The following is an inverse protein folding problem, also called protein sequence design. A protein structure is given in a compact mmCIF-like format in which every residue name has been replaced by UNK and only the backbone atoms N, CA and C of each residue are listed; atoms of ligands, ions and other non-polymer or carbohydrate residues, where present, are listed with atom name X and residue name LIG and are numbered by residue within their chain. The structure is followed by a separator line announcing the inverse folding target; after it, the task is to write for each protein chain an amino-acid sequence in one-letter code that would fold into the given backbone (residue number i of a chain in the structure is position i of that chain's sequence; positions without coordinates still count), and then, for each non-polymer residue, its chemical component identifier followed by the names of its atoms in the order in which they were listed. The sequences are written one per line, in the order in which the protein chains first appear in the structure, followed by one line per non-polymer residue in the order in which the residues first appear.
data_IF_474360442514
#
_entry.id   IF_474360442514
#
_cell.length_a   1.000
_cell.length_b   1.000
_cell.length_c   1.000
_cell.angle_alpha   90.00
_cell.angle_beta   90.00
_cell.angle_gamma   90.00
#
_symmetry.space_group_name_H-M   'P 1'
#
loop_
_entity.id
_entity.type
_entity.pdbx_description
1 polymer ?
#
# COMPACT_ATOMS: atom_id res chain seq x y z
N UNK A 1 -6.85 -36.73 -92.03
CA UNK A 1 -6.50 -36.90 -90.61
C UNK A 1 -6.21 -35.64 -89.79
N UNK A 2 -6.74 -35.18 -89.04
CA UNK A 2 -6.39 -34.02 -88.04
C UNK A 2 -6.05 -34.19 -86.61
N UNK A 3 -4.93 -34.72 -86.55
CA UNK A 3 -4.62 -34.19 -84.89
C UNK A 3 -4.99 -33.22 -84.13
N UNK A 4 -5.46 -33.11 -82.97
CA UNK A 4 -5.79 -31.83 -82.14
C UNK A 4 -5.04 -31.89 -80.86
N UNK A 5 -4.10 -30.98 -80.57
CA UNK A 5 -3.14 -31.30 -79.89
C UNK A 5 -3.80 -30.57 -78.68
N UNK A 6 -4.17 -30.52 -77.37
CA UNK A 6 -4.87 -29.96 -76.24
C UNK A 6 -3.54 -29.56 -75.56
N UNK A 7 -3.70 -28.38 -74.90
CA UNK A 7 -2.31 -27.45 -74.47
C UNK A 7 -3.01 -27.49 -72.92
N UNK A 8 -2.60 -28.32 -72.14
CA UNK A 8 -3.38 -28.65 -70.55
C UNK A 8 -1.97 -26.94 -69.92
N UNK A 9 -3.23 -25.59 -70.06
CA UNK A 9 -2.23 -24.93 -68.69
C UNK A 9 -2.36 -24.97 -67.42
N UNK A 10 -1.39 -25.68 -66.90
CA UNK A 10 -1.96 -26.01 -65.15
C UNK A 10 -1.22 -24.44 -64.37
N UNK A 11 -1.82 -24.16 -63.66
CA UNK A 11 -2.16 -23.17 -62.95
C UNK A 11 -1.93 -23.36 -61.67
N UNK A 12 -0.54 -23.14 -61.42
CA UNK A 12 0.47 -23.04 -59.92
C UNK A 12 -0.74 -22.05 -59.06
N UNK A 13 -1.18 -22.44 -58.38
CA UNK A 13 -2.05 -21.50 -57.46
C UNK A 13 -0.96 -21.27 -55.95
N UNK A 14 -0.50 -20.32 -56.17
CA UNK A 14 0.72 -20.50 -54.94
C UNK A 14 -0.05 -19.96 -53.43
N UNK A 15 -0.48 -20.68 -52.48
CA UNK A 15 -1.07 -20.62 -51.29
C UNK A 15 0.18 -19.71 -50.07
N UNK A 16 0.27 -18.51 -50.16
CA UNK A 16 0.58 -17.15 -49.31
C UNK A 16 -0.11 -17.79 -47.64
N UNK A 17 0.20 -18.88 -46.75
CA UNK A 17 -0.30 -18.73 -46.13
C UNK A 17 0.55 -17.62 -44.87
N UNK A 18 -0.02 -16.45 -45.06
CA UNK A 18 0.17 -15.67 -44.16
C UNK A 18 0.31 -16.11 -42.25
N UNK A 19 1.08 -16.22 -41.72
CA UNK A 19 0.86 -16.24 -40.57
C UNK A 19 1.10 -15.22 -39.78
N UNK A 20 -0.33 -14.29 -39.71
CA UNK A 20 -0.06 -13.17 -38.71
C UNK A 20 -0.50 -13.58 -37.40
N UNK A 21 0.88 -13.52 -36.62
CA UNK A 21 0.86 -13.58 -35.74
C UNK A 21 0.40 -12.31 -35.14
N UNK A 22 -0.99 -12.58 -34.74
CA UNK A 22 -1.60 -11.87 -33.21
C UNK A 22 -0.92 -11.18 -32.48
N UNK A 23 0.18 -10.63 -32.52
CA UNK A 23 0.00 -9.96 -31.10
C UNK A 23 -1.19 -9.62 -30.57
N UNK A 24 -1.29 -10.31 -29.59
CA UNK A 24 -2.60 -9.57 -28.60
C UNK A 24 -2.06 -8.87 -27.79
N UNK A 25 -2.08 -7.49 -28.08
CA UNK A 25 -2.39 -6.35 -27.27
C UNK A 25 -3.17 -6.58 -25.95
N UNK A 26 -2.55 -7.22 -24.94
CA UNK A 26 -2.59 -7.13 -23.47
C UNK A 26 -3.42 -5.83 -23.02
N UNK A 27 -4.82 -5.78 -23.61
CA UNK A 27 -5.20 -4.80 -23.12
C UNK A 27 -4.87 -4.17 -21.17
N UNK A 28 -4.13 -3.42 -21.01
CA UNK A 28 -3.89 -3.42 -19.88
C UNK A 28 -5.26 -3.88 -18.85
N UNK A 29 -5.73 -4.78 -17.96
CA UNK A 29 -6.20 -4.84 -17.54
C UNK A 29 -6.42 -3.69 -16.18
N UNK A 30 -7.77 -3.18 -16.30
CA UNK A 30 -7.67 -1.68 -14.88
C UNK A 30 -7.45 -2.17 -13.75
N UNK A 31 -6.03 -1.78 -13.48
CA UNK A 31 -5.35 -2.56 -11.92
C UNK A 31 -6.86 -1.57 -10.91
N UNK A 32 -6.88 -2.48 -10.27
CA UNK A 32 -8.06 -2.43 -8.89
C UNK A 32 -7.50 -1.65 -7.98
N UNK A 33 -8.17 -0.71 -7.62
CA UNK A 33 -7.72 -0.71 -5.75
C UNK A 33 -8.79 -0.58 -5.07
N UNK A 34 -9.46 -1.84 -4.91
CA UNK A 34 -10.75 -1.91 -4.07
C UNK A 34 -10.27 -2.87 -3.86
N UNK A 35 -9.33 -4.18 -4.02
CA UNK A 35 -9.05 -5.35 -3.62
C UNK A 35 -8.67 -5.44 -2.29
N UNK A 36 -8.62 -7.04 -1.35
CA UNK A 36 -8.11 -7.15 -0.44
C UNK A 36 -6.73 -6.80 0.03
N UNK A 37 -6.69 -6.02 1.41
CA UNK A 37 -5.16 -5.91 1.53
C UNK A 37 -4.47 -7.17 1.24
N UNK A 38 -3.35 -6.77 1.30
CA UNK A 38 -1.82 -6.97 0.66
C UNK A 38 -1.97 -7.72 -1.03
N UNK A 39 -3.33 -7.64 -1.61
CA UNK A 39 -3.29 -8.03 -2.92
C UNK A 39 -2.42 -7.72 -3.71
N UNK A 40 -1.72 -6.01 -3.97
CA UNK A 40 -0.30 -5.33 -4.18
C UNK A 40 0.61 -5.45 -3.70
N UNK A 41 0.82 -5.99 -3.18
CA UNK A 41 2.43 -6.67 -2.38
C UNK A 41 3.01 -6.62 -2.68
N UNK A 42 2.90 -6.99 -4.24
CA UNK A 42 4.34 -7.50 -5.06
C UNK A 42 4.28 -6.03 -6.05
N UNK A 43 3.16 -5.50 -6.13
CA UNK A 43 3.54 -4.04 -7.51
C UNK A 43 3.47 -2.74 -5.82
N UNK A 44 3.66 -2.88 -4.56
CA UNK A 44 4.67 -2.08 -4.11
C UNK A 44 5.78 -2.19 -4.24
N UNK A 45 6.43 -3.57 -3.95
CA UNK A 45 7.76 -3.84 -4.13
C UNK A 45 8.34 -3.64 -5.22
N UNK A 46 8.08 -4.63 -6.32
CA UNK A 46 8.77 -4.69 -7.38
C UNK A 46 8.42 -3.39 -8.39
N UNK A 47 9.31 -3.00 -9.37
CA UNK A 47 9.12 -2.43 -10.49
C UNK A 47 8.68 -3.07 -11.99
N UNK A 48 7.95 -4.25 -11.99
CA UNK A 48 7.48 -4.83 -12.84
C UNK A 48 6.43 -4.66 -13.21
N UNK A 49 5.40 -4.15 -12.68
CA UNK A 49 4.19 -3.55 -13.17
C UNK A 49 3.96 -2.04 -13.13
N UNK A 50 4.19 -1.62 -12.17
CA UNK A 50 4.38 -0.46 -11.97
C UNK A 50 5.74 0.02 -11.13
N UNK A 51 6.36 1.22 -12.40
CA UNK A 51 7.59 1.82 -12.04
C UNK A 51 7.62 3.36 -11.14
N UNK A 52 6.70 3.43 -11.35
CA UNK A 52 5.91 4.80 -9.75
C UNK A 52 5.26 4.40 -8.85
N UNK A 53 5.14 5.25 -7.85
CA UNK A 53 4.25 5.72 -6.89
C UNK A 53 3.50 6.83 -6.94
N UNK A 54 2.32 6.75 -6.92
CA UNK A 54 1.68 7.99 -6.61
C UNK A 54 0.75 8.68 -5.33
N UNK A 55 1.05 8.69 -4.49
CA UNK A 55 0.23 8.72 -3.19
C UNK A 55 -0.43 9.68 -3.11
N UNK A 56 -2.37 10.01 -3.19
CA UNK A 56 -2.74 10.68 -2.93
C UNK A 56 -3.12 10.64 -1.30
N UNK A 57 -2.53 12.01 -0.87
CA UNK A 57 -2.79 12.34 1.31
C UNK A 57 -4.11 13.46 1.02
N UNK A 58 -5.33 12.47 1.65
CA UNK A 58 -6.85 13.69 1.80
C UNK A 58 -6.36 14.02 3.29
N UNK A 59 -7.19 15.08 3.59
CA UNK A 59 -6.90 15.18 5.09
C UNK A 59 -8.18 16.00 5.47
N UNK A 60 -8.63 16.17 6.38
CA UNK A 60 -10.01 17.05 7.25
C UNK A 60 -9.05 18.23 7.39
N UNK A 61 -9.78 19.13 7.36
CA UNK A 61 -9.20 20.81 7.51
C UNK A 61 -8.80 20.62 8.57
N UNK A 62 -7.69 21.25 9.27
CA UNK A 62 -7.05 21.63 10.42
C UNK A 62 -6.32 20.12 10.87
N UNK A 63 -6.28 19.13 10.38
CA UNK A 63 -5.46 18.29 10.54
C UNK A 63 -4.53 17.31 9.40
N UNK A 64 -3.91 18.18 8.50
CA UNK A 64 -2.79 18.32 7.40
C UNK A 64 -1.69 17.86 8.10
N UNK A 65 -0.80 16.59 7.83
CA UNK A 65 0.66 16.23 8.04
C UNK A 65 1.42 16.87 7.79
N UNK A 66 2.09 16.99 9.21
CA UNK A 66 3.14 17.80 8.69
C UNK A 66 4.37 17.35 7.65
N UNK A 67 5.22 18.00 6.41
CA UNK A 67 5.99 17.81 5.61
C UNK A 67 6.80 16.93 5.88
N UNK A 68 7.47 16.76 7.31
CA UNK A 68 8.06 15.83 7.71
C UNK A 68 7.69 14.23 7.34
N UNK A 69 6.60 14.38 8.15
CA UNK A 69 5.92 13.19 8.12
C UNK A 69 6.38 12.34 6.69
N UNK A 70 5.69 12.96 5.78
CA UNK A 70 5.55 12.63 4.18
C UNK A 70 6.61 12.30 3.58
N UNK A 71 7.40 13.32 4.12
CA UNK A 71 9.28 13.77 3.26
C UNK A 71 9.98 11.77 4.15
N UNK A 72 9.55 11.69 5.60
CA UNK A 72 9.47 10.59 6.15
C UNK A 72 9.14 9.11 5.53
N UNK A 73 7.93 9.31 5.29
CA UNK A 73 7.18 8.07 4.68
C UNK A 73 7.94 8.03 3.07
N UNK A 74 8.19 8.86 2.35
CA UNK A 74 8.97 9.16 0.92
C UNK A 74 10.22 8.04 1.31
N UNK A 75 11.35 8.72 2.23
CA UNK A 75 12.71 8.00 2.59
C UNK A 75 12.31 6.57 2.63
N UNK A 76 11.34 6.33 3.78
CA UNK A 76 10.81 4.73 3.64
C UNK A 76 10.84 3.95 2.61
N UNK A 77 9.81 4.80 2.03
CA UNK A 77 9.39 3.87 0.23
C UNK A 77 10.57 3.55 -0.33
N UNK A 78 11.19 4.53 -0.28
CA UNK A 78 12.71 4.29 -1.42
C UNK A 78 13.74 3.42 -0.65
N UNK A 79 13.55 3.06 0.54
CA UNK A 79 14.55 2.21 1.01
C UNK A 79 13.99 0.66 0.83
N UNK A 80 12.42 0.62 0.78
CA UNK A 80 12.22 -1.08 0.67
C UNK A 80 11.49 -1.31 -0.78
N UNK A 81 11.50 -0.39 -1.66
CA UNK A 81 10.42 -0.59 -2.99
C UNK A 81 11.31 -0.04 -4.02
N UNK A 82 11.66 -0.98 -5.21
CA UNK A 82 12.10 -0.67 -6.78
C UNK A 82 11.07 0.35 -7.65
N UNK A 83 10.82 1.40 -7.46
CA UNK A 83 10.53 2.49 -8.12
C UNK A 83 11.23 4.00 -8.66
N UNK A 84 11.79 2.97 -9.76
CA UNK A 84 12.67 3.82 -11.09
C UNK A 84 11.97 5.03 -11.14
N UNK A 85 10.68 5.47 -11.98
CA UNK A 85 9.87 6.14 -12.29
C UNK A 85 9.63 6.95 -10.93
N UNK A 86 10.05 7.14 -9.70
CA UNK A 86 10.34 7.97 -8.34
C UNK A 86 8.53 7.96 -7.79
N UNK A 87 8.51 8.30 -6.80
CA UNK A 87 7.35 8.78 -5.95
C UNK A 87 7.33 10.33 -5.86
N UNK A 88 6.01 10.00 -6.06
CA UNK A 88 4.89 11.87 -5.84
C UNK A 88 4.19 11.42 -4.78
N UNK A 89 4.17 12.95 -4.14
CA UNK A 89 2.94 12.74 -3.42
C UNK A 89 1.80 14.32 -4.06
N UNK A 90 0.69 13.85 -3.44
CA UNK A 90 -0.63 15.29 -3.97
C UNK A 90 -1.65 14.90 -2.65
N UNK A 91 -1.40 16.18 -2.35
CA UNK A 91 -1.98 16.46 -1.19
C UNK A 91 -3.41 17.53 -1.27
N UNK A 92 -4.42 17.17 -0.65
CA UNK A 92 -5.74 18.10 -0.55
C UNK A 92 -6.53 18.04 0.52
N UNK A 93 -6.98 19.01 1.27
CA UNK A 93 -8.05 19.22 2.34
C UNK A 93 -9.07 18.83 2.19
N UNK A 94 -10.30 18.54 2.75
CA UNK A 94 -11.38 17.91 2.70
C UNK A 94 -12.34 18.71 3.74
N UNK A 95 -13.66 18.92 3.63
CA UNK A 95 -14.37 19.69 4.75
C UNK A 95 -14.89 18.23 5.86
N UNK A 96 -14.76 18.35 7.36
CA UNK A 96 -15.06 17.34 7.92
C UNK A 96 -16.32 16.45 7.82
N UNK A 97 -16.42 15.41 7.76
CA UNK A 97 -17.41 14.41 7.20
C UNK A 97 -18.30 14.77 8.73
N UNK A 98 -18.01 14.95 10.26
CA UNK A 98 -18.49 15.00 11.15
C UNK A 98 -18.90 13.90 11.88
N UNK A 99 -18.05 12.48 11.53
CA UNK A 99 -18.78 11.74 11.86
C UNK A 99 -18.68 11.10 13.81
N UNK A 100 -17.81 12.14 14.15
CA UNK A 100 -17.53 11.53 15.92
C UNK A 100 -16.61 10.24 16.11
N UNK A 101 -16.43 9.16 15.55
CA UNK A 101 -15.69 8.59 15.18
C UNK A 101 -15.95 7.72 13.73
N UNK A 102 -15.00 6.99 13.06
CA UNK A 102 -15.09 6.27 11.73
C UNK A 102 -15.28 4.85 11.66
N UNK A 103 -15.87 4.66 11.12
CA UNK A 103 -15.79 2.77 10.93
C UNK A 103 -14.93 2.59 9.33
N UNK A 104 -14.85 1.65 9.15
CA UNK A 104 -13.93 1.42 7.89
C UNK A 104 -14.77 1.05 6.93
N UNK A 105 -16.18 0.99 7.01
CA UNK A 105 -17.33 0.88 5.83
C UNK A 105 -17.83 3.17 5.64
N UNK A 106 -17.63 3.68 6.99
CA UNK A 106 -17.41 5.35 6.38
C UNK A 106 -16.25 5.70 5.78
N UNK A 107 -15.12 5.58 6.37
CA UNK A 107 -13.84 5.65 5.73
C UNK A 107 -13.40 4.92 4.16
N UNK A 108 -14.56 4.12 3.95
CA UNK A 108 -14.36 3.79 2.21
C UNK A 108 -15.35 4.55 1.67
N UNK A 109 -16.79 5.02 2.25
CA UNK A 109 -17.19 6.16 1.68
C UNK A 109 -16.57 7.30 1.53
N UNK A 110 -15.41 7.57 2.24
CA UNK A 110 -14.28 9.06 2.32
C UNK A 110 -14.22 8.55 1.00
N UNK A 111 -13.11 7.61 1.03
CA UNK A 111 -12.32 7.15 -0.32
C UNK A 111 -13.27 7.13 -1.32
N UNK A 112 -14.50 6.52 -1.47
CA UNK A 112 -15.12 6.50 -2.78
C UNK A 112 -15.55 7.71 -3.48
N UNK A 113 -15.87 8.87 -2.28
CA UNK A 113 -16.07 11.00 -2.59
C UNK A 113 -14.61 11.28 -3.05
N UNK A 114 -14.14 11.18 -2.28
CA UNK A 114 -12.60 11.71 -2.54
C UNK A 114 -11.40 11.26 -3.38
N UNK A 115 -11.18 9.78 -3.43
CA UNK A 115 -10.30 9.89 -4.19
C UNK A 115 -10.48 9.81 -5.56
N UNK A 116 -9.28 10.43 -6.10
CA UNK A 116 -8.76 10.77 -7.31
C UNK A 116 -7.62 10.40 -8.51
N UNK A 117 -6.83 9.76 -7.61
CA UNK A 117 -5.50 8.71 -8.01
C UNK A 117 -5.82 7.84 -7.84
N UNK A 118 -6.02 6.83 -8.68
CA UNK A 118 -5.67 5.57 -9.49
C UNK A 118 -4.55 5.08 -10.16
N UNK A 119 -4.55 3.53 -10.08
CA UNK A 119 -3.57 2.47 -10.20
C UNK A 119 -3.83 2.77 -11.70
N UNK A 120 -2.85 3.21 -13.42
CA UNK A 120 -2.84 3.11 -13.97
C UNK A 120 -2.12 2.96 -15.41
N UNK A 121 -1.18 2.44 -16.38
CA UNK A 121 -0.19 2.46 -17.18
C UNK A 121 0.72 2.40 -16.03
N UNK A 122 1.98 2.49 -15.70
CA UNK A 122 3.24 2.30 -14.79
C UNK A 122 3.11 2.83 -13.60
N UNK A 123 1.78 3.61 -13.03
CA UNK A 123 1.62 4.49 -12.12
C UNK A 123 0.56 3.58 -10.57
N UNK A 124 1.53 2.83 -9.57
CA UNK A 124 0.66 2.47 -8.68
C UNK A 124 -0.05 3.38 -7.66
N UNK A 125 -1.65 3.62 -8.02
CA UNK A 125 -1.76 5.13 -6.70
C UNK A 125 -1.83 4.71 -5.53
N UNK A 126 -2.56 5.25 -4.50
CA UNK A 126 -2.39 5.12 -3.34
C UNK A 126 -2.62 5.79 -2.15
N UNK A 127 -4.05 5.81 -1.70
CA UNK A 127 -4.70 6.62 -0.83
C UNK A 127 -4.64 6.91 0.39
N UNK A 128 -4.22 7.63 1.08
CA UNK A 128 -4.26 7.36 2.28
C UNK A 128 -4.58 8.64 2.96
N UNK A 129 -5.96 8.34 4.03
CA UNK A 129 -6.65 9.96 4.78
C UNK A 129 -6.13 10.16 6.47
N UNK A 130 -6.23 11.20 6.55
CA UNK A 130 -6.09 11.79 7.70
C UNK A 130 -7.17 12.44 8.22
N UNK A 131 -8.11 11.37 8.96
CA UNK A 131 -9.38 11.84 9.72
C UNK A 131 -9.36 12.68 10.62
N UNK A 132 -10.39 13.21 10.86
CA UNK A 132 -10.41 14.31 12.32
C UNK A 132 -10.75 13.49 13.28
N UNK A 133 -11.32 12.42 13.46
CA UNK A 133 -11.21 11.86 15.13
C UNK A 133 -11.09 10.36 14.83
N UNK A 134 -11.65 9.64 15.58
CA UNK A 134 -10.58 8.17 16.17
C UNK A 134 -11.49 7.24 15.21
N UNK A 135 -10.75 5.97 15.12
CA UNK A 135 -11.55 4.90 15.47
C UNK A 135 -12.59 4.43 15.95
N UNK A 136 -13.93 3.86 15.45
CA UNK A 136 -15.54 3.43 16.77
C UNK A 136 -14.51 2.40 17.27
N UNK A 137 -13.66 1.40 17.04
CA UNK A 137 -13.26 0.49 17.35
C UNK A 137 -12.13 0.61 18.37
N UNK A 138 -11.81 2.04 18.73
CA UNK A 138 -11.12 2.31 19.72
C UNK A 138 -11.83 2.51 21.12
N UNK A 139 -10.98 1.54 22.06
CA UNK A 139 -11.11 2.03 23.44
C UNK A 139 -10.11 2.95 24.57
N UNK A 140 -11.02 2.99 25.50
CA UNK A 140 -10.36 4.32 26.39
C UNK A 140 -9.12 4.40 26.33
N UNK A 141 -8.55 3.13 26.70
CA UNK A 141 -6.97 2.37 27.27
C UNK A 141 -6.42 1.97 25.78
N UNK A 142 -6.86 1.67 24.94
CA UNK A 142 -6.28 1.41 23.58
C UNK A 142 -6.95 1.37 22.56
N UNK A 143 -6.39 3.13 22.03
CA UNK A 143 -6.59 3.93 20.53
C UNK A 143 -5.93 2.50 19.18
N UNK A 144 -6.64 2.96 18.23
CA UNK A 144 -6.28 2.37 17.00
C UNK A 144 -5.77 3.65 15.88
N UNK A 145 -4.38 3.64 16.01
CA UNK A 145 -3.47 4.83 15.29
C UNK A 145 -4.64 5.14 13.88
N UNK A 146 -3.59 3.83 13.35
CA UNK A 146 -4.27 3.77 11.60
C UNK A 146 -4.72 2.16 11.43
N UNK A 147 -4.80 2.45 9.84
CA UNK A 147 -5.29 1.38 10.02
C UNK A 147 -5.26 1.09 8.25
N UNK A 148 -4.32 -0.10 7.61
CA UNK A 148 -4.26 -0.66 6.14
C UNK A 148 -5.89 -1.17 5.84
N UNK A 149 -6.70 -0.78 4.82
CA UNK A 149 -8.29 -1.52 4.67
C UNK A 149 -8.21 -2.22 3.64
N UNK A 150 -7.51 -1.53 2.46
CA UNK A 150 -7.74 -2.20 1.18
C UNK A 150 -6.27 -2.39 0.13
N UNK A 151 -6.44 -2.99 -0.57
CA UNK A 151 -4.65 -3.10 -1.39
C UNK A 151 -3.60 -2.02 -1.30
N UNK A 152 -4.31 -0.29 -1.57
CA UNK A 152 -3.63 0.73 -1.55
C UNK A 152 -3.93 1.52 -0.52
N UNK A 153 -4.69 1.44 -0.02
CA UNK A 153 -5.65 2.47 1.04
C UNK A 153 -5.52 2.49 2.62
N UNK A 154 -5.00 2.91 2.66
CA UNK A 154 -4.46 3.55 4.78
C UNK A 154 -5.35 4.33 5.24
N UNK A 155 -5.98 4.30 6.50
CA UNK A 155 -6.32 5.61 7.12
C UNK A 155 -5.25 5.88 8.33
N UNK A 156 -5.40 7.01 8.55
CA UNK A 156 -4.36 7.52 9.67
C UNK A 156 -5.28 8.76 10.82
N UNK A 157 -5.61 7.95 11.85
CA UNK A 157 -6.74 8.77 12.74
C UNK A 157 -6.26 9.64 13.78
N UNK A 158 -7.40 10.42 14.25
CA UNK A 158 -6.45 11.66 15.15
C UNK A 158 -6.29 11.20 16.21
N UNK A 159 -4.79 11.24 16.49
CA UNK A 159 -4.12 10.84 17.67
C UNK A 159 -3.71 12.41 18.34
N UNK A 160 -3.94 13.64 18.25
CA UNK A 160 -3.46 15.05 19.41
C UNK A 160 -3.64 15.23 20.44
N UNK A 161 -4.75 14.40 20.72
CA UNK A 161 -4.98 13.84 22.52
C UNK A 161 -3.85 13.11 23.15
N UNK A 162 -3.59 11.80 22.21
CA UNK A 162 -2.08 10.74 22.77
C UNK A 162 -1.31 11.61 23.06
N UNK A 163 -0.54 12.85 22.09
CA UNK A 163 0.78 13.61 21.90
C UNK A 163 0.63 14.41 23.16
N UNK A 164 -0.45 15.03 23.44
CA UNK A 164 -0.77 16.08 24.44
C UNK A 164 -0.23 15.40 26.22
N UNK A 165 -0.96 14.07 26.04
CA UNK A 165 -0.85 13.32 27.19
C UNK A 165 0.21 12.47 27.38
N UNK A 166 0.80 12.45 26.83
CA UNK A 166 2.40 11.72 26.55
C UNK A 166 3.40 12.58 26.91
N UNK A 167 3.65 13.81 26.44
CA UNK A 167 4.54 15.35 26.79
C UNK A 167 5.84 14.87 25.97
N UNK A 168 5.97 13.89 25.71
CA UNK A 168 7.84 13.18 25.63
C UNK A 168 7.27 12.71 24.12
N UNK A 169 6.51 12.23 23.45
CA UNK A 169 6.17 12.20 21.57
C UNK A 169 5.47 12.77 21.15
N UNK A 170 5.99 12.97 20.30
CA UNK A 170 4.89 14.16 18.74
C UNK A 170 4.21 13.34 18.59
N UNK A 171 3.08 14.14 17.74
CA UNK A 171 2.32 13.82 16.97
C UNK A 171 3.04 13.14 15.33
N UNK A 172 3.99 13.82 15.03
CA UNK A 172 4.73 13.40 13.96
C UNK A 172 5.02 12.14 14.08
N UNK A 173 5.68 12.12 15.50
CA UNK A 173 6.92 10.48 15.54
C UNK A 173 5.39 9.72 15.28
N UNK A 174 4.30 9.69 15.97
CA UNK A 174 3.15 8.82 15.92
C UNK A 174 2.65 8.22 14.38
N UNK A 175 2.39 9.91 13.61
CA UNK A 175 1.80 9.44 12.68
C UNK A 175 3.09 8.91 11.71
N UNK A 176 4.27 9.16 12.43
CA UNK A 176 5.12 8.84 11.12
C UNK A 176 5.33 7.03 11.40
N UNK A 177 5.54 7.06 12.30
CA UNK A 177 5.84 5.28 12.80
C UNK A 177 4.38 4.35 12.16
N UNK A 178 3.37 4.65 12.71
CA UNK A 178 1.87 4.97 11.98
C UNK A 178 2.03 4.36 10.63
N UNK A 179 2.28 4.67 10.05
CA UNK A 179 2.17 5.26 8.54
C UNK A 179 2.90 4.70 7.71
N UNK A 180 4.64 4.10 8.86
CA UNK A 180 5.49 3.16 8.27
C UNK A 180 4.39 1.52 8.22
N UNK A 181 4.57 1.49 9.59
CA UNK A 181 3.28 0.30 10.19
C UNK A 181 2.51 -0.07 9.17
N UNK A 182 1.19 0.72 8.68
CA UNK A 182 0.33 0.58 7.88
C UNK A 182 1.16 0.17 6.21
N UNK A 183 1.74 0.73 5.65
CA UNK A 183 2.38 0.31 4.43
C UNK A 183 3.19 -0.89 4.67
N UNK A 184 4.06 -1.32 6.02
CA UNK A 184 4.35 -3.08 6.16
C UNK A 184 2.92 -3.58 5.82
N UNK A 185 1.81 -3.31 6.14
CA UNK A 185 0.36 -4.07 5.66
C UNK A 185 0.78 -4.15 4.34
N UNK A 186 0.47 -3.11 3.60
CA UNK A 186 0.02 -2.72 2.24
C UNK A 186 1.37 -3.54 1.71
N UNK A 187 2.62 -3.94 2.04
CA UNK A 187 3.61 -4.79 1.47
C UNK A 187 3.25 -6.45 1.83
N UNK A 188 2.21 -6.97 1.99
CA UNK A 188 1.45 -7.84 2.71
C UNK A 188 2.59 -8.38 3.48
N UNK A 189 3.18 -7.87 4.48
CA UNK A 189 4.00 -8.59 5.33
C UNK A 189 3.17 -9.39 6.31
N UNK A 190 4.05 -10.26 6.95
CA UNK A 190 3.30 -11.74 7.72
C UNK A 190 2.25 -12.21 7.23
N UNK A 191 2.77 -12.58 6.05
CA UNK A 191 1.96 -13.39 5.24
C UNK A 191 0.47 -13.05 5.51
N UNK A 192 0.50 -11.47 5.06
CA UNK A 192 -0.44 -10.71 4.08
C UNK A 192 -0.49 -10.23 2.70
N UNK A 193 -0.18 -11.33 2.02
CA UNK A 193 0.36 -10.96 0.05
C UNK A 193 1.78 -11.37 -0.09
N UNK A 194 2.88 -10.87 1.20
CA UNK A 194 4.32 -11.90 0.81
C UNK A 194 4.36 -12.64 1.78
N UNK A 195 4.81 -14.00 1.06
CA UNK A 195 5.15 -15.12 2.35
C UNK A 195 5.57 -14.89 2.54
N UNK A 196 6.22 -15.33 4.19
CA UNK A 196 6.71 -15.65 5.17
C UNK A 196 8.13 -16.01 5.00
N UNK A 197 9.03 -16.12 5.36
CA UNK A 197 10.25 -16.61 4.88
C UNK A 197 10.43 -17.54 6.02
N UNK A 198 10.10 -17.02 6.96
CA UNK A 198 9.93 -17.49 7.87
C UNK A 198 9.13 -17.77 9.03
N UNK A 199 9.26 -18.26 10.42
CA UNK A 199 7.84 -18.33 11.61
C UNK A 199 8.01 -17.12 12.39
N UNK A 200 7.84 -15.83 12.01
CA UNK A 200 7.33 -14.67 12.70
C UNK A 200 6.19 -14.33 13.03
N UNK A 201 5.34 -14.65 12.32
CA UNK A 201 3.56 -14.36 12.50
C UNK A 201 3.68 -14.62 13.93
N UNK A 202 3.27 -13.64 14.80
CA UNK A 202 2.14 -13.75 16.15
C UNK A 202 0.89 -14.13 15.79
N UNK A 203 0.57 -15.63 16.79
CA UNK A 203 -0.64 -16.47 16.57
C UNK A 203 -1.84 -15.95 17.18
N UNK A 204 -1.14 -14.90 18.34
CA UNK A 204 -2.34 -14.60 18.79
C UNK A 204 -3.33 -13.98 17.90
N UNK A 205 -4.64 -14.78 18.17
CA UNK A 205 -5.63 -14.46 17.52
C UNK A 205 -6.07 -12.73 17.46
N UNK A 206 -5.17 -11.93 18.58
CA UNK A 206 -6.06 -10.26 18.46
C UNK A 206 -4.76 -9.65 17.85
N UNK A 207 -3.70 -10.21 17.58
CA UNK A 207 -2.51 -10.04 16.99
C UNK A 207 -2.34 -10.24 15.57
N UNK A 208 -3.09 -10.80 14.75
CA UNK A 208 -2.75 -11.79 13.36
C UNK A 208 -2.22 -10.86 12.23
N UNK A 209 -1.69 -11.06 11.30
CA UNK A 209 -0.98 -10.46 10.42
C UNK A 209 0.00 -9.57 10.70
N UNK A 210 0.43 -9.49 12.33
CA UNK A 210 1.59 -8.75 12.83
C UNK A 210 3.03 -9.95 13.41
N UNK A 211 4.24 -8.95 13.42
CA UNK A 211 5.49 -9.39 13.78
C UNK A 211 5.39 -9.91 15.07
N UNK A 212 6.03 -10.97 15.52
CA UNK A 212 6.29 -11.41 16.94
C UNK A 212 7.51 -10.97 17.27
N UNK A 213 8.14 -10.53 16.82
CA UNK A 213 9.69 -10.08 16.90
C UNK A 213 9.43 -8.74 18.13
N UNK A 214 9.71 -8.58 19.04
CA UNK A 214 9.69 -7.01 20.26
C UNK A 214 10.70 -6.01 19.35
N UNK A 215 10.53 -4.92 18.88
CA UNK A 215 10.95 -3.74 18.33
C UNK A 215 10.72 -3.46 16.91
N UNK A 216 10.12 -4.74 16.93
CA UNK A 216 9.67 -4.69 15.08
C UNK A 216 8.97 -3.51 14.47
N UNK A 217 8.67 -2.94 13.58
CA UNK A 217 7.61 -2.27 13.16
C UNK A 217 6.53 -2.66 12.82
N UNK A 218 6.77 -4.07 12.74
CA UNK A 218 5.05 -4.98 12.26
C UNK A 218 4.53 -5.51 13.44
N UNK A 219 5.04 -4.92 14.62
CA UNK A 219 4.72 -5.76 15.59
C UNK A 219 3.19 -5.34 16.48
N UNK A 220 2.12 -5.97 16.75
CA UNK A 220 0.52 -5.61 17.16
C UNK A 220 1.07 -3.85 18.06
N UNK A 221 2.16 -4.11 18.65
CA UNK A 221 2.21 -2.94 19.82
C UNK A 221 2.23 -1.63 19.02
N UNK A 222 2.46 -2.18 17.78
CA UNK A 222 2.67 -0.38 16.76
C UNK A 222 1.13 0.31 16.10
N UNK A 223 -0.02 -0.23 16.26
CA UNK A 223 -1.35 -0.43 15.75
C UNK A 223 -1.87 0.27 16.96
N UNK A 224 -1.36 0.31 18.45
CA UNK A 224 -2.28 0.48 19.74
C UNK A 224 -1.73 1.38 20.36
N UNK A 225 -2.19 2.49 20.75
CA UNK A 225 -1.95 3.72 21.40
C UNK A 225 -0.97 3.31 22.91
N UNK A 226 -1.38 2.25 23.34
CA UNK A 226 -0.30 1.81 24.44
C UNK A 226 1.16 1.68 24.66
N UNK A 227 1.76 1.23 23.22
CA UNK A 227 2.75 0.78 22.94
C UNK A 227 4.14 1.47 22.22
N UNK A 228 3.64 2.20 21.55
CA UNK A 228 4.40 2.95 20.27
C UNK A 228 5.12 4.10 21.10
N UNK A 229 4.44 4.42 22.17
CA UNK A 229 5.43 5.23 22.97
C UNK A 229 6.45 5.23 23.82
N UNK A 230 5.94 4.09 24.22
CA UNK A 230 7.25 3.21 25.11
C UNK A 230 8.21 3.05 24.20
N UNK A 231 8.51 2.35 23.40
CA UNK A 231 8.81 1.73 22.34
C UNK A 231 9.98 3.42 21.30
N UNK A 232 8.98 4.46 20.78
CA UNK A 232 9.41 5.44 20.68
C UNK A 232 10.60 6.14 21.53
N UNK A 233 9.84 5.87 23.33
CA UNK A 233 11.05 6.23 24.04
C UNK A 233 12.22 5.95 24.82
N UNK A 234 12.29 4.47 24.09
CA UNK A 234 13.24 3.48 24.72
C UNK A 234 14.39 3.29 23.87
N UNK A 235 14.12 3.64 22.77
CA UNK A 235 15.34 3.34 21.73
C UNK A 235 15.04 5.02 20.58
N UNK A 236 16.35 5.42 20.58
CA UNK A 236 16.26 6.38 19.29
C UNK A 236 16.72 6.38 18.07
N UNK A 237 16.58 5.02 18.10
CA UNK A 237 16.84 4.85 16.42
C UNK A 237 15.54 4.70 16.09
N UNK A 238 15.13 5.31 14.85
CA UNK A 238 14.10 5.23 14.22
C UNK A 238 13.14 3.70 14.34
N UNK A 239 12.38 2.85 14.24
CA UNK A 239 11.72 1.71 14.18
C UNK A 239 12.03 1.31 12.54
N UNK A 240 11.94 0.18 12.99
CA UNK A 240 12.31 -0.53 11.32
C UNK A 240 11.51 -1.62 11.37
N UNK A 241 11.79 -2.40 10.18
CA UNK A 241 11.41 -4.27 10.22
C UNK A 241 12.40 -4.55 10.52
N UNK A 242 12.14 -5.45 11.10
CA UNK A 242 12.88 -6.58 11.47
C UNK A 242 13.79 -7.62 10.74
N UNK A 243 14.80 -8.39 10.67
CA UNK A 243 15.54 -8.72 9.64
C UNK A 243 14.49 -10.19 9.12
N UNK A 244 13.20 -10.55 9.78
CA UNK A 244 12.29 -11.88 9.37
C UNK A 244 11.62 -11.05 8.06
N UNK A 245 11.07 -9.93 8.67
CA UNK A 245 10.39 -9.32 8.11
C UNK A 245 10.98 -8.51 6.45
N UNK A 246 12.24 -8.35 7.04
CA UNK A 246 13.15 -7.83 5.64
C UNK A 246 13.65 -8.65 4.89
N UNK A 247 13.80 -10.03 5.09
CA UNK A 247 13.43 -11.25 4.05
C UNK A 247 12.66 -11.42 3.19
N UNK A 248 11.18 -11.40 3.87
CA UNK A 248 9.55 -11.34 3.31
C UNK A 248 9.76 -10.62 2.21
N UNK A 249 10.20 -9.22 2.26
CA UNK A 249 10.13 -7.99 1.45
C UNK A 249 11.08 -8.13 0.27
N UNK A 250 12.07 -8.73 0.70
CA UNK A 250 13.20 -9.06 -0.56
C UNK A 250 12.50 -10.20 -1.34
N UNK A 251 12.41 -11.60 -0.66
CA UNK A 251 11.71 -12.37 -1.42
C UNK A 251 10.40 -12.40 -2.42
N UNK A 252 9.51 -11.18 -2.05
CA UNK A 252 8.51 -10.69 -3.00
C UNK A 252 8.89 -8.97 -3.53
N UNK A 253 10.15 -9.17 -3.97
CA UNK A 253 10.58 -8.23 -4.90
C UNK A 253 10.77 -6.59 -4.63
N UNK A 254 11.22 -6.51 -3.39
CA UNK A 254 11.45 -5.67 -2.52
C UNK A 254 13.07 -5.41 -2.21
N UNK A 255 13.88 -4.85 -2.16
CA UNK A 255 14.82 -4.25 -1.71
C UNK A 255 15.54 -5.04 -0.35
#
# INVERSE_FOLDING_TARGET
MKKNFHWACILLLLLFTGCSTEESEKKPSAHRNDLVLGASARDFLSDETFTRLELEVVYVTGHKPEDQVLQSLTSFLKRYTHKPGGISIKSRAIVSPEMGSYSIKEIKTVEKQHRSVFSEDDKLGVFIFFADDKSEDSKTNNRILGKAYLNTSVVIFDNRELSQMTGSVSQNEIQTVTLHHEFGHLFGLVNNGSPAQSEHEDLNKESRAHCKVEGCLMAAAIEFSSSPIRLLKDDQNALDFDEHCKLDLKANGGK
#
